data_IF_681737986407
#
_entry.id   IF_681737986407
#
_cell.length_a   1.000
_cell.length_b   1.000
_cell.length_c   1.000
_cell.angle_alpha   90.00
_cell.angle_beta   90.00
_cell.angle_gamma   90.00
#
_symmetry.space_group_name_H-M   'P 1'
#
loop_
_entity.id
_entity.type
_entity.pdbx_description
1 polymer ?
#
# COMPACT_ATOMS: atom_id res chain seq x y z
N UNK A 1 22.59 -45.49 -53.44
CA UNK A 1 23.49 -44.27 -53.65
C UNK A 1 22.69 -42.90 -53.40
N UNK A 2 21.81 -41.99 -52.57
CA UNK A 2 21.56 -41.35 -52.26
C UNK A 2 21.89 -40.48 -51.52
N UNK A 3 22.78 -39.47 -51.78
CA UNK A 3 23.14 -38.33 -50.51
C UNK A 3 22.04 -37.43 -50.16
N UNK A 4 21.80 -37.26 -48.95
CA UNK A 4 21.05 -36.87 -47.81
C UNK A 4 21.50 -35.79 -47.71
N UNK A 5 21.04 -34.47 -47.94
CA UNK A 5 21.07 -32.95 -48.34
C UNK A 5 21.36 -32.38 -46.31
N UNK A 6 22.41 -32.25 -45.51
CA UNK A 6 22.05 -31.53 -44.77
C UNK A 6 21.74 -29.79 -44.84
N UNK A 7 20.37 -29.23 -44.00
CA UNK A 7 19.75 -28.12 -43.90
C UNK A 7 20.14 -27.77 -42.90
N UNK A 8 21.78 -26.96 -43.21
CA UNK A 8 22.03 -26.37 -41.95
C UNK A 8 21.22 -25.31 -41.26
N UNK A 9 20.30 -25.62 -40.13
CA UNK A 9 19.55 -24.18 -39.55
C UNK A 9 20.15 -23.01 -39.22
N UNK A 10 19.98 -22.29 -40.02
CA UNK A 10 21.19 -20.75 -39.35
C UNK A 10 20.10 -20.29 -38.06
N UNK A 11 20.81 -20.52 -36.66
CA UNK A 11 20.50 -19.56 -35.90
C UNK A 11 19.95 -18.12 -35.83
N UNK A 12 19.14 -18.07 -35.60
CA UNK A 12 19.15 -16.43 -35.24
C UNK A 12 19.98 -15.43 -34.51
N UNK A 13 20.96 -14.90 -35.28
CA UNK A 13 22.06 -14.25 -34.94
C UNK A 13 21.45 -13.30 -34.25
N UNK A 14 21.57 -13.30 -32.20
CA UNK A 14 21.26 -12.90 -30.75
C UNK A 14 22.25 -11.49 -31.48
N UNK A 15 21.36 -9.89 -32.04
CA UNK A 15 22.06 -8.77 -32.32
C UNK A 15 22.90 -8.24 -30.65
N UNK A 16 24.48 -8.61 -30.87
CA UNK A 16 24.66 -7.78 -30.24
C UNK A 16 24.72 -6.42 -29.80
N UNK A 17 24.45 -6.22 -28.72
CA UNK A 17 24.19 -5.14 -28.10
C UNK A 17 25.44 -4.28 -27.43
N UNK A 18 25.99 -3.83 -28.84
CA UNK A 18 27.00 -2.61 -28.48
C UNK A 18 25.85 -1.24 -28.42
N UNK A 19 25.60 -0.25 -27.39
CA UNK A 19 25.87 0.64 -27.39
C UNK A 19 25.39 0.64 -26.09
N UNK A 20 25.85 2.18 -24.99
CA UNK A 20 26.06 2.70 -23.73
C UNK A 20 25.21 1.47 -22.74
N UNK A 21 26.49 0.63 -22.48
CA UNK A 21 26.21 -0.05 -21.33
C UNK A 21 26.56 0.50 -19.85
N UNK A 22 25.64 2.20 -19.14
CA UNK A 22 26.32 2.34 -18.14
C UNK A 22 26.63 1.24 -17.45
N UNK A 23 27.49 1.80 -16.18
CA UNK A 23 28.26 0.90 -15.36
C UNK A 23 27.09 0.57 -14.76
N UNK A 24 27.38 -0.94 -14.19
CA UNK A 24 26.13 -1.30 -13.36
C UNK A 24 25.53 -0.80 -12.48
N UNK A 25 26.70 -0.16 -11.20
CA UNK A 25 26.50 0.77 -10.38
C UNK A 25 25.78 2.04 -10.72
N UNK A 26 26.07 2.98 -12.40
CA UNK A 26 24.92 3.64 -12.55
C UNK A 26 23.93 3.65 -12.62
N UNK A 27 23.20 2.74 -13.25
CA UNK A 27 22.11 1.97 -13.72
C UNK A 27 21.52 1.71 -12.69
N UNK A 28 22.16 1.03 -11.41
CA UNK A 28 20.98 0.79 -10.37
C UNK A 28 20.82 2.17 -9.93
N UNK A 29 21.71 3.24 -9.47
CA UNK A 29 21.76 4.79 -8.86
C UNK A 29 20.53 5.17 -9.29
N UNK A 30 20.30 5.39 -10.79
CA UNK A 30 19.27 5.96 -11.34
C UNK A 30 18.01 5.36 -11.15
N UNK A 31 17.91 4.00 -10.98
CA UNK A 31 16.92 3.25 -10.45
C UNK A 31 15.84 3.44 -9.26
N UNK A 32 17.27 3.34 -8.76
CA UNK A 32 17.02 3.83 -6.68
C UNK A 32 16.29 5.36 -6.61
N UNK A 33 16.44 6.19 -7.83
CA UNK A 33 16.32 7.56 -8.04
C UNK A 33 15.10 7.72 -7.89
N UNK A 34 14.71 7.34 -9.29
CA UNK A 34 13.44 6.98 -9.66
C UNK A 34 11.99 6.25 -9.08
N UNK A 35 12.33 5.32 -8.17
CA UNK A 35 12.03 4.62 -7.06
C UNK A 35 11.76 4.78 -5.72
N UNK A 36 12.60 5.52 -5.45
CA UNK A 36 12.85 7.09 -4.23
C UNK A 36 11.64 7.62 -4.74
N UNK A 37 12.07 8.44 -5.74
CA UNK A 37 10.77 9.48 -5.74
C UNK A 37 9.60 8.73 -6.25
N UNK A 38 9.21 7.70 -7.04
CA UNK A 38 7.85 7.31 -7.25
C UNK A 38 7.13 6.81 -5.72
N UNK A 39 8.13 6.39 -5.21
CA UNK A 39 7.22 5.72 -3.69
C UNK A 39 6.61 7.06 -2.88
N UNK A 40 7.23 8.10 -2.74
CA UNK A 40 7.81 8.88 -1.92
C UNK A 40 6.19 9.32 -2.58
N UNK A 41 6.25 9.85 -3.75
CA UNK A 41 5.51 10.89 -4.83
C UNK A 41 3.81 10.08 -4.34
N UNK A 42 3.70 8.74 -4.85
CA UNK A 42 2.43 7.81 -4.56
C UNK A 42 2.09 6.87 -3.44
N UNK A 43 2.54 7.58 -2.26
CA UNK A 43 2.48 7.33 -1.09
C UNK A 43 2.06 8.48 -0.26
N UNK A 44 2.68 9.92 -0.30
CA UNK A 44 2.49 10.95 0.32
C UNK A 44 1.13 11.80 -0.55
N UNK A 45 1.19 11.62 -1.67
CA UNK A 45 -0.03 12.64 -2.47
C UNK A 45 -1.00 11.90 -2.70
N UNK A 46 -1.38 10.67 -1.89
CA UNK A 46 -2.63 10.07 -1.68
C UNK A 46 -3.83 11.19 -0.82
N UNK A 47 -4.94 10.90 -1.46
CA UNK A 47 -6.44 11.32 -0.35
C UNK A 47 -6.33 10.37 0.97
N UNK A 48 -5.68 9.58 0.72
CA UNK A 48 -5.87 8.36 1.93
C UNK A 48 -4.81 8.62 3.16
N UNK A 49 -3.89 9.85 2.78
CA UNK A 49 -2.22 9.65 3.60
C UNK A 49 -2.13 11.10 3.96
N UNK A 50 -1.19 12.09 3.09
CA UNK A 50 -1.17 13.54 3.47
C UNK A 50 -2.39 14.52 3.50
N UNK A 51 -3.76 13.88 2.51
CA UNK A 51 -4.30 14.63 2.09
C UNK A 51 -6.07 14.76 3.43
N UNK A 52 -5.87 13.54 3.79
CA UNK A 52 -6.72 12.63 4.84
C UNK A 52 -7.10 13.56 5.91
N UNK A 53 -6.14 14.12 6.41
CA UNK A 53 -6.53 15.05 7.76
C UNK A 53 -7.25 16.29 7.30
N UNK A 54 -6.76 16.61 6.46
CA UNK A 54 -7.45 17.73 5.85
C UNK A 54 -8.57 17.94 4.80
N UNK A 55 -9.20 16.73 4.60
CA UNK A 55 -10.22 16.13 4.04
C UNK A 55 -11.06 16.05 4.56
N UNK A 56 -10.58 15.22 5.73
CA UNK A 56 -11.62 14.93 7.06
C UNK A 56 -12.27 15.96 7.69
N UNK A 57 -11.15 16.98 7.95
CA UNK A 57 -11.34 18.38 8.53
C UNK A 57 -12.20 18.87 7.65
N UNK A 58 -11.96 19.10 6.45
CA UNK A 58 -12.78 20.07 5.40
C UNK A 58 -14.18 19.43 5.61
N UNK A 59 -14.36 17.49 5.33
CA UNK A 59 -15.56 17.15 4.98
C UNK A 59 -16.97 17.00 6.37
N UNK A 60 -16.22 17.31 7.84
CA UNK A 60 -16.59 17.80 8.85
C UNK A 60 -16.97 18.71 8.95
N UNK A 61 -16.12 20.06 8.90
CA UNK A 61 -16.31 21.36 9.38
C UNK A 61 -16.35 22.56 8.43
N UNK A 62 -16.90 22.23 6.99
CA UNK A 62 -16.96 23.15 5.90
C UNK A 62 -18.37 22.58 5.50
N UNK A 63 -18.60 21.40 5.17
CA UNK A 63 -19.79 20.33 4.74
C UNK A 63 -20.48 19.61 6.01
N UNK A 64 -20.00 20.04 7.09
CA UNK A 64 -21.36 19.03 7.52
C UNK A 64 -21.70 17.65 8.16
N UNK A 65 -20.62 17.07 7.45
CA UNK A 65 -20.57 15.48 7.18
C UNK A 65 -20.92 15.11 8.14
N UNK A 66 -21.47 14.01 8.50
CA UNK A 66 -21.34 12.85 9.68
C UNK A 66 -20.25 11.83 9.56
N UNK A 67 -19.88 11.33 10.70
CA UNK A 67 -19.03 9.94 10.61
C UNK A 67 -19.22 8.96 9.56
N UNK A 68 -20.57 8.42 8.95
CA UNK A 68 -21.02 7.75 8.30
C UNK A 68 -20.49 8.31 6.69
N UNK A 69 -20.89 9.69 6.10
CA UNK A 69 -20.64 10.27 5.41
C UNK A 69 -18.72 10.58 5.00
N UNK A 70 -18.35 10.83 6.04
CA UNK A 70 -16.71 10.96 6.35
C UNK A 70 -16.35 9.80 5.92
N UNK A 71 -16.33 8.77 6.63
CA UNK A 71 -15.66 7.06 6.16
C UNK A 71 -16.57 6.89 4.95
N UNK A 72 -17.28 6.85 4.43
CA UNK A 72 -18.00 6.50 2.97
C UNK A 72 -17.21 7.14 2.28
N UNK A 73 -16.74 8.63 2.27
CA UNK A 73 -16.01 9.49 0.98
C UNK A 73 -14.76 8.48 1.10
N UNK A 74 -13.70 8.28 2.23
CA UNK A 74 -13.21 7.54 1.63
C UNK A 74 -12.81 6.43 1.47
N UNK A 75 -13.97 5.39 1.86
CA UNK A 75 -14.29 4.15 0.98
C UNK A 75 -14.59 4.58 -0.08
N UNK A 76 -15.29 5.37 -0.84
CA UNK A 76 -15.61 5.22 -2.26
C UNK A 76 -14.32 6.41 -3.15
N UNK A 77 -13.57 7.41 -2.59
CA UNK A 77 -12.53 7.38 -2.87
C UNK A 77 -11.72 6.43 -3.08
N UNK A 78 -11.60 5.43 -2.62
CA UNK A 78 -10.34 4.60 -2.54
C UNK A 78 -10.44 3.64 -3.45
N UNK A 79 -11.68 3.51 -4.29
CA UNK A 79 -11.89 2.33 -5.18
C UNK A 79 -10.93 1.99 -6.10
N UNK A 80 -10.11 2.86 -6.46
CA UNK A 80 -9.31 2.72 -7.48
C UNK A 80 -7.80 1.29 -7.02
N UNK A 81 -7.77 1.53 -5.62
CA UNK A 81 -6.92 1.10 -4.77
C UNK A 81 -7.16 -0.74 -4.63
N UNK A 82 -8.17 -0.89 -4.44
CA UNK A 82 -9.35 -2.42 -4.48
C UNK A 82 -9.32 -2.70 -5.62
N UNK A 83 -9.23 -2.31 -6.86
CA UNK A 83 -8.98 -2.45 -8.52
C UNK A 83 -7.24 -2.52 -9.01
N UNK A 84 -5.98 -2.23 -7.96
CA UNK A 84 -5.01 -2.44 -8.56
C UNK A 84 -4.55 -3.75 -8.76
N UNK A 85 -4.88 -4.36 -9.09
CA UNK A 85 -4.67 -5.69 -10.08
C UNK A 85 -4.74 -5.68 -11.84
N UNK A 86 -5.99 -4.82 -11.63
CA UNK A 86 -6.28 -4.76 -12.98
C UNK A 86 -5.25 -3.91 -13.82
N UNK A 87 -4.65 -2.37 -12.78
CA UNK A 87 -4.00 -1.61 -13.26
C UNK A 87 -2.58 -2.49 -13.69
N UNK A 88 -2.49 -3.11 -13.21
CA UNK A 88 -0.92 -3.96 -13.21
C UNK A 88 -0.86 -4.94 -14.59
N UNK A 89 -2.34 -5.59 -14.94
CA UNK A 89 -2.66 -6.06 -16.26
C UNK A 89 -2.70 -5.35 -17.06
N UNK A 90 -3.32 -3.84 -17.20
CA UNK A 90 -3.60 -2.93 -18.15
C UNK A 90 -1.68 -2.14 -18.42
N UNK A 91 -1.03 -1.90 -17.45
CA UNK A 91 0.01 -1.47 -17.61
C UNK A 91 1.45 -2.74 -18.35
N UNK A 92 0.87 -3.68 -18.14
CA UNK A 92 1.43 -4.50 -18.74
C UNK A 92 1.50 -5.11 -19.73
N UNK A 93 -0.15 -5.55 -20.17
CA UNK A 93 -0.60 -5.91 -21.84
C UNK A 93 -0.60 -4.39 -22.68
N UNK A 94 -0.15 -3.63 -22.28
CA UNK A 94 -0.57 -2.11 -23.25
C UNK A 94 0.13 -1.00 -23.49
N UNK A 95 1.77 -1.34 -23.91
CA UNK A 95 2.52 -0.58 -23.79
C UNK A 95 1.91 0.72 -24.39
N UNK A 96 2.11 1.67 -23.91
CA UNK A 96 1.53 3.47 -24.40
C UNK A 96 2.98 4.06 -25.29
N UNK A 97 2.68 4.47 -26.31
CA UNK A 97 4.34 4.89 -26.61
C UNK A 97 5.29 4.08 -26.95
N UNK A 98 4.88 3.03 -27.26
CA UNK A 98 6.44 1.59 -27.26
C UNK A 98 7.10 1.29 -25.46
N UNK A 99 6.41 2.12 -24.58
CA UNK A 99 7.11 2.00 -23.27
C UNK A 99 6.15 1.52 -21.97
N UNK A 100 6.30 0.41 -21.69
CA UNK A 100 5.72 -0.16 -20.65
C UNK A 100 5.58 0.79 -19.40
N UNK A 101 6.27 1.70 -19.17
CA UNK A 101 6.67 2.00 -17.73
C UNK A 101 6.32 3.95 -18.15
N UNK A 102 7.30 3.82 -18.71
CA UNK A 102 7.69 5.31 -18.89
C UNK A 102 6.88 6.61 -18.85
N UNK A 103 5.89 5.61 -19.98
CA UNK A 103 4.51 6.63 -20.66
C UNK A 103 3.12 6.78 -19.78
N UNK A 104 3.29 5.73 -18.96
CA UNK A 104 1.75 5.44 -17.71
C UNK A 104 2.70 5.85 -16.59
N UNK A 105 4.05 6.33 -16.39
CA UNK A 105 4.37 7.45 -15.14
C UNK A 105 4.52 8.41 -15.62
N UNK A 106 4.61 8.87 -16.51
CA UNK A 106 4.82 10.45 -17.56
C UNK A 106 3.23 10.70 -17.07
N UNK A 107 2.28 10.09 -17.39
CA UNK A 107 0.78 10.32 -18.34
C UNK A 107 -0.16 10.51 -16.59
N UNK A 108 -0.02 9.34 -16.19
CA UNK A 108 -0.46 9.28 -14.91
C UNK A 108 -0.09 10.30 -13.79
N UNK A 109 1.47 10.69 -13.76
CA UNK A 109 1.65 11.83 -12.92
C UNK A 109 1.02 13.04 -13.36
N UNK A 110 1.43 13.68 -14.57
CA UNK A 110 0.94 14.80 -14.92
C UNK A 110 -0.67 14.83 -14.96
N UNK A 111 -1.41 13.60 -14.62
CA UNK A 111 -3.05 13.98 -15.01
C UNK A 111 -3.20 14.01 -12.97
N UNK A 112 -2.76 12.75 -12.43
CA UNK A 112 -3.18 13.40 -11.26
C UNK A 112 -2.58 14.44 -10.23
N UNK A 113 -1.77 15.65 -10.91
CA UNK A 113 -0.56 16.38 -10.61
C UNK A 113 -2.08 17.67 -10.96
N UNK A 114 -2.63 17.39 -11.95
CA UNK A 114 -3.35 18.13 -12.75
C UNK A 114 -5.11 18.04 -11.58
N UNK A 115 -5.31 16.97 -11.64
CA UNK A 115 -6.46 16.57 -10.85
C UNK A 115 -6.43 17.11 -9.39
N UNK A 116 -5.18 17.25 -9.04
CA UNK A 116 -5.06 17.60 -6.98
C UNK A 116 -4.87 19.23 -7.43
N UNK A 117 -4.70 19.91 -8.97
CA UNK A 117 -4.90 21.70 -8.77
C UNK A 117 -6.51 22.37 -9.18
N UNK A 118 -7.05 20.95 -10.16
CA UNK A 118 -8.56 21.00 -9.93
C UNK A 118 -9.25 21.35 -8.63
N UNK A 119 -8.69 20.71 -7.47
CA UNK A 119 -9.60 20.75 -6.37
C UNK A 119 -9.59 22.04 -5.62
N UNK A 120 -8.82 22.85 -6.38
CA UNK A 120 -8.53 24.00 -5.97
C UNK A 120 -9.81 25.01 -5.85
N UNK A 121 -9.92 24.96 -7.60
CA UNK A 121 -10.94 25.07 -8.40
C UNK A 121 -12.44 24.70 -8.01
N UNK A 122 -12.19 23.45 -7.65
CA UNK A 122 -13.89 22.86 -7.66
C UNK A 122 -14.50 23.14 -6.23
N UNK A 123 -15.50 23.12 -6.53
CA UNK A 123 -16.54 23.67 -5.34
C UNK A 123 -16.56 22.89 -4.44
N UNK A 124 -16.82 23.22 -3.00
CA UNK A 124 -16.63 22.36 -2.06
C UNK A 124 -17.91 21.66 -1.71
N UNK A 125 -18.09 21.04 -2.79
CA UNK A 125 -19.59 19.85 -2.22
C UNK A 125 -19.23 18.45 -2.23
N UNK A 126 -19.34 17.59 -1.51
CA UNK A 126 -19.53 16.22 -1.48
C UNK A 126 -19.05 15.51 -2.34
N UNK A 127 -20.20 15.64 -3.67
CA UNK A 127 -20.13 14.85 -4.39
C UNK A 127 -19.22 14.61 -5.88
N UNK A 128 -18.97 16.83 -6.06
CA UNK A 128 -17.79 17.25 -6.58
C UNK A 128 -16.21 16.70 -5.38
N UNK A 129 -16.23 16.40 -4.90
CA UNK A 129 -14.96 16.77 -4.21
C UNK A 129 -14.45 14.72 -4.30
N UNK A 130 -15.79 14.39 -4.00
CA UNK A 130 -15.86 12.84 -4.15
C UNK A 130 -15.30 12.15 -5.50
N UNK A 131 -15.92 12.79 -6.56
CA UNK A 131 -15.56 12.57 -7.78
C UNK A 131 -14.20 12.66 -8.42
N UNK A 132 -13.53 14.21 -7.93
CA UNK A 132 -11.99 14.22 -8.37
C UNK A 132 -11.31 13.75 -7.38
N UNK A 133 -11.09 13.25 -6.18
CA UNK A 133 -10.84 12.16 -5.44
C UNK A 133 -10.65 10.68 -6.13
N UNK A 134 -11.77 10.67 -6.86
CA UNK A 134 -11.66 9.02 -7.09
C UNK A 134 -10.81 8.98 -8.46
N UNK A 135 -10.60 9.91 -9.42
CA UNK A 135 -9.98 10.52 -10.72
C UNK A 135 -8.39 10.73 -10.29
N UNK A 136 -8.48 11.41 -9.41
CA UNK A 136 -6.79 11.57 -8.37
C UNK A 136 -6.45 9.70 -8.24
N UNK A 137 -6.99 8.93 -6.82
CA UNK A 137 -6.70 7.62 -6.99
C UNK A 137 -6.82 7.03 -8.20
N UNK A 138 -7.01 7.11 -8.98
CA UNK A 138 -6.99 6.38 -10.04
C UNK A 138 -5.67 6.57 -11.18
N UNK A 139 -5.46 7.70 -11.31
CA UNK A 139 -4.36 7.85 -11.79
C UNK A 139 -2.82 7.87 -10.62
N UNK A 140 -2.93 7.65 -9.42
CA UNK A 140 -2.02 7.32 -8.40
C UNK A 140 -1.90 5.68 -8.48
N UNK A 141 -3.10 5.03 -8.43
CA UNK A 141 -2.88 3.84 -9.19
C UNK A 141 -2.00 3.34 -10.08
N UNK A 142 -2.42 3.83 -10.88
CA UNK A 142 -1.43 3.29 -12.22
C UNK A 142 -0.05 4.18 -12.52
N UNK A 143 0.57 4.85 -11.79
CA UNK A 143 1.54 5.28 -11.28
C UNK A 143 2.38 4.48 -10.41
N UNK A 144 1.85 3.86 -9.36
CA UNK A 144 1.99 3.40 -8.32
C UNK A 144 2.64 1.78 -9.07
N UNK A 145 2.02 1.38 -9.52
CA UNK A 145 1.45 0.23 -10.36
C UNK A 145 2.66 0.06 -11.14
N UNK A 146 3.06 1.24 -11.90
CA UNK A 146 3.91 1.12 -13.10
C UNK A 146 5.22 1.61 -12.31
N UNK A 147 5.53 2.40 -11.00
CA UNK A 147 6.65 2.83 -10.88
C UNK A 147 7.10 1.34 -9.83
N UNK A 148 5.73 0.25 -9.30
CA UNK A 148 6.40 -0.63 -8.86
C UNK A 148 6.90 -2.02 -9.91
N UNK A 149 6.05 -2.02 -10.68
CA UNK A 149 6.60 -2.91 -11.94
C UNK A 149 7.98 -2.85 -12.74
N UNK A 150 8.34 -1.38 -12.80
CA UNK A 150 9.69 -0.88 -13.01
C UNK A 150 10.92 -1.18 -11.81
N UNK A 151 10.10 -1.30 -10.70
CA UNK A 151 11.45 -1.69 -10.27
C UNK A 151 11.35 -3.07 -9.70
N UNK A 152 10.77 -4.06 -9.83
CA UNK A 152 10.92 -5.40 -9.95
C UNK A 152 11.63 -6.11 -11.63
N UNK A 153 11.38 -5.22 -12.44
CA UNK A 153 12.40 -5.11 -13.71
C UNK A 153 13.71 -4.93 -13.61
N UNK A 154 13.83 -3.55 -12.92
CA UNK A 154 14.90 -3.48 -12.60
C UNK A 154 15.58 -4.58 -11.52
N UNK A 155 15.22 -5.06 -10.28
CA UNK A 155 15.60 -6.09 -9.33
C UNK A 155 16.43 -6.90 -10.52
N UNK A 156 15.27 -7.39 -10.98
CA UNK A 156 15.88 -9.16 -11.86
C UNK A 156 16.89 -8.78 -12.41
N UNK A 157 17.44 -7.51 -13.64
CA UNK A 157 18.04 -7.18 -14.54
C UNK A 157 19.38 -6.74 -14.24
N UNK A 158 19.50 -6.75 -12.18
CA UNK A 158 21.11 -5.65 -11.85
C UNK A 158 20.92 -6.69 -10.84
N UNK A 159 20.32 -8.12 -10.35
CA UNK A 159 20.42 -8.45 -8.88
C UNK A 159 20.34 -8.20 -8.05
N UNK A 160 19.68 -6.89 -7.83
CA UNK A 160 19.83 -5.70 -6.86
C UNK A 160 18.20 -5.94 -6.09
N UNK A 161 17.50 -6.88 -5.96
CA UNK A 161 16.13 -7.04 -5.71
C UNK A 161 16.07 -6.26 -3.76
N UNK A 162 17.04 -7.33 -2.93
CA UNK A 162 17.43 -6.91 -2.19
C UNK A 162 17.57 -5.02 -1.06
N UNK A 163 18.46 -4.63 -2.52
CA UNK A 163 18.82 -2.51 -2.09
C UNK A 163 17.63 -2.21 -2.67
N UNK A 164 16.78 -2.38 -3.80
CA UNK A 164 15.80 -1.42 -4.18
C UNK A 164 14.06 -1.94 -2.87
N UNK A 165 14.21 -3.07 -2.80
CA UNK A 165 13.30 -3.38 -1.84
C UNK A 165 13.31 -2.71 -0.29
N UNK A 166 14.76 -2.31 -0.16
CA UNK A 166 14.97 -1.79 1.37
C UNK A 166 14.90 -0.49 1.32
N UNK A 167 15.16 0.11 0.27
CA UNK A 167 15.17 1.47 -0.58
C UNK A 167 13.26 1.65 -0.30
N UNK A 168 12.94 1.06 -1.00
CA UNK A 168 11.00 1.76 -0.60
C UNK A 168 10.99 1.65 0.57
N UNK A 169 11.36 0.30 1.56
CA UNK A 169 10.35 0.56 2.58
C UNK A 169 11.18 1.90 3.35
N UNK A 170 12.49 1.91 3.16
CA UNK A 170 12.81 2.97 4.04
C UNK A 170 11.92 4.21 3.50
N UNK A 171 11.37 4.54 2.20
CA UNK A 171 10.59 5.65 1.74
C UNK A 171 9.49 5.38 2.22
N UNK A 172 8.96 4.39 2.59
CA UNK A 172 7.18 4.31 2.66
C UNK A 172 7.05 4.67 4.73
N UNK A 173 8.27 4.01 5.45
CA UNK A 173 8.23 4.50 6.40
C UNK A 173 8.73 6.22 6.79
N UNK A 174 9.86 6.63 6.35
CA UNK A 174 9.63 7.94 6.23
C UNK A 174 8.74 8.85 5.93
N UNK A 175 7.40 8.84 4.83
CA UNK A 175 6.93 9.11 4.46
C UNK A 175 5.67 8.87 5.83
N UNK A 176 5.40 8.22 5.99
CA UNK A 176 4.34 7.51 7.56
C UNK A 176 5.34 8.76 8.55
N UNK A 177 5.93 9.14 9.16
CA UNK A 177 6.93 9.99 10.03
C UNK A 177 6.77 11.71 9.71
N UNK A 178 6.60 11.69 8.33
CA UNK A 178 6.24 13.20 7.92
C UNK A 178 4.98 13.24 7.51
N UNK A 179 4.49 12.40 7.09
CA UNK A 179 2.92 12.27 7.29
C UNK A 179 2.14 12.99 8.35
N UNK A 180 2.14 12.85 9.60
CA UNK A 180 1.54 13.18 10.90
C UNK A 180 1.81 14.62 10.87
N UNK A 181 2.83 15.10 11.34
CA UNK A 181 2.64 16.74 11.36
C UNK A 181 2.37 17.70 9.83
N UNK A 182 3.20 17.04 8.74
CA UNK A 182 2.34 17.61 7.55
C UNK A 182 0.87 17.33 7.59
N UNK A 183 0.34 16.38 7.56
CA UNK A 183 -1.10 15.99 7.48
C UNK A 183 -2.14 17.11 8.49
N UNK A 184 -1.45 17.52 9.94
CA UNK A 184 -1.47 17.74 11.39
C UNK A 184 -1.89 19.82 10.65
N UNK A 185 -0.18 20.28 10.18
CA UNK A 185 -0.53 21.71 9.77
C UNK A 185 -1.13 21.91 8.22
N UNK A 186 -1.37 20.94 7.55
CA UNK A 186 -2.11 21.32 6.32
C UNK A 186 -3.56 21.24 6.78
N UNK A 187 -4.36 20.08 7.52
CA UNK A 187 -5.69 20.35 7.79
C UNK A 187 -5.85 21.83 9.11
N UNK A 188 -4.89 22.51 9.32
CA UNK A 188 -5.09 23.94 10.03
C UNK A 188 -4.86 25.04 8.93
N UNK A 189 -4.99 24.82 7.80
CA UNK A 189 -4.86 26.30 6.90
C UNK A 189 -5.89 25.63 5.65
N UNK A 190 -6.06 26.67 4.53
CA UNK A 190 -6.90 26.24 3.86
C UNK A 190 -6.49 25.40 2.75
N UNK A 191 -7.83 24.99 2.30
CA UNK A 191 -7.54 23.06 1.85
C UNK A 191 -6.77 23.04 0.08
N UNK A 192 -6.40 24.63 -0.33
CA UNK A 192 -5.71 24.34 -1.55
C UNK A 192 -4.91 24.78 -1.62
N UNK A 193 -4.35 24.38 0.09
CA UNK A 193 -2.30 24.31 0.09
C UNK A 193 -2.22 23.11 0.30
N UNK A 194 -2.95 22.26 0.87
CA UNK A 194 -2.85 20.65 0.66
C UNK A 194 -2.88 20.20 -0.86
N UNK A 195 -3.85 20.37 -1.54
CA UNK A 195 -4.10 20.31 -2.82
C UNK A 195 -2.79 20.73 -3.93
N UNK A 196 -2.78 21.72 -3.56
CA UNK A 196 -1.39 22.25 -3.80
C UNK A 196 -0.16 21.13 -3.99
N UNK A 197 0.18 21.31 -2.79
CA UNK A 197 0.97 20.42 -1.90
C UNK A 197 1.70 19.21 -2.51
N UNK A 198 0.14 18.09 -2.76
CA UNK A 198 -0.08 16.91 -3.12
C UNK A 198 0.24 16.79 -4.59
N UNK A 199 -0.65 18.11 -5.61
CA UNK A 199 0.00 18.22 -6.77
C UNK A 199 1.93 18.34 -7.05
N UNK A 200 2.40 18.88 -6.34
CA UNK A 200 3.42 19.60 -6.50
C UNK A 200 4.29 18.26 -6.07
N UNK A 201 4.20 17.44 -5.39
CA UNK A 201 4.94 16.05 -4.59
C UNK A 201 4.54 15.18 -6.06
N UNK A 202 2.97 14.76 -6.20
CA UNK A 202 3.27 13.84 -7.38
C UNK A 202 3.82 14.45 -9.09
N UNK A 203 3.90 15.80 -9.13
CA UNK A 203 4.61 16.20 -10.15
C UNK A 203 6.10 16.17 -10.33
N UNK A 204 6.48 15.82 -9.14
CA UNK A 204 7.83 15.73 -8.89
C UNK A 204 8.14 14.20 -9.62
N UNK A 205 7.61 13.69 -10.07
CA UNK A 205 8.02 12.40 -10.45
C UNK A 205 8.43 12.79 -11.82
N UNK A 206 7.48 13.24 -12.58
CA UNK A 206 7.39 13.74 -14.51
C UNK A 206 9.17 14.04 -14.75
N UNK A 207 9.93 15.09 -13.85
CA UNK A 207 11.16 15.49 -13.98
C UNK A 207 12.63 14.25 -13.59
N UNK A 208 12.16 13.71 -12.63
CA UNK A 208 12.92 12.24 -12.47
C UNK A 208 12.50 11.05 -13.44
N UNK A 209 11.25 11.22 -13.66
CA UNK A 209 11.20 10.29 -14.65
C UNK A 209 11.94 10.89 -16.13
N UNK A 210 11.32 11.61 -16.61
CA UNK A 210 12.02 12.07 -17.89
C UNK A 210 13.49 11.42 -17.57
N UNK A 211 14.50 12.50 -17.12
CA UNK A 211 15.89 12.58 -16.97
C UNK A 211 16.64 11.13 -16.19
N UNK A 212 15.92 10.36 -15.56
CA UNK A 212 16.79 8.69 -14.89
C UNK A 212 15.95 7.57 -15.64
N UNK A 213 14.74 7.89 -16.12
CA UNK A 213 14.08 6.80 -16.40
C UNK A 213 14.37 6.25 -17.66
N UNK A 214 15.22 5.40 -17.94
CA UNK A 214 15.68 4.75 -19.53
C UNK A 214 14.77 3.57 -19.74
N UNK A 215 13.92 3.15 -20.61
CA UNK A 215 13.47 2.15 -20.98
C UNK A 215 13.68 1.62 -22.24
N UNK A 216 13.76 0.42 -22.71
CA UNK A 216 13.80 -0.12 -24.25
C UNK A 216 12.54 -0.42 -24.66
N UNK A 217 12.38 0.37 -25.67
CA UNK A 217 11.37 -0.02 -26.47
C UNK A 217 10.85 -1.46 -26.62
N UNK A 218 9.77 -1.84 -26.52
CA UNK A 218 9.72 -3.86 -26.56
C UNK A 218 8.27 -3.96 -26.97
N UNK A 219 8.29 -4.14 -28.21
CA UNK A 219 7.23 -4.63 -28.69
C UNK A 219 6.47 -5.86 -28.36
N UNK A 220 5.74 -6.28 -27.31
CA UNK A 220 5.02 -7.46 -26.59
C UNK A 220 3.87 -7.67 -27.60
N UNK A 221 3.46 -8.94 -27.61
CA UNK A 221 2.39 -9.37 -28.05
C UNK A 221 1.62 -9.49 -26.72
N UNK A 222 0.37 -8.44 -27.26
CA UNK A 222 -1.00 -8.17 -25.87
C UNK A 222 -1.29 -9.39 -25.77
N UNK A 223 -1.30 -10.21 -26.51
CA UNK A 223 -2.13 -11.77 -26.44
C UNK A 223 -1.54 -12.62 -25.56
N UNK A 224 0.36 -12.71 -25.55
CA UNK A 224 1.09 -13.35 -25.06
C UNK A 224 0.97 -13.01 -23.34
N UNK A 225 0.79 -11.75 -22.96
CA UNK A 225 0.81 -10.97 -21.91
C UNK A 225 -0.89 -11.50 -21.15
N UNK A 226 -1.80 -11.13 -21.82
CA UNK A 226 -3.17 -11.81 -21.43
C UNK A 226 -3.01 -13.30 -20.96
N UNK A 227 -2.52 -13.90 -22.21
CA UNK A 227 -2.55 -15.74 -21.52
C UNK A 227 -1.60 -15.97 -20.41
N UNK A 228 -0.78 -14.95 -20.22
CA UNK A 228 -0.29 -15.22 -18.63
C UNK A 228 -0.69 -14.51 -17.27
N UNK A 229 -1.50 -13.43 -17.97
CA UNK A 229 -2.72 -13.10 -16.98
C UNK A 229 -3.54 -14.19 -16.53
N UNK A 230 -4.19 -14.74 -17.22
CA UNK A 230 -5.34 -15.41 -17.35
C UNK A 230 -4.62 -16.83 -16.61
N UNK A 231 -3.28 -17.66 -16.98
CA UNK A 231 -2.61 -18.30 -16.41
C UNK A 231 -2.30 -18.07 -14.78
N UNK A 232 -2.05 -16.93 -14.33
CA UNK A 232 -1.92 -16.60 -13.01
C UNK A 232 -3.14 -16.43 -12.24
N UNK A 233 -3.81 -15.90 -12.85
CA UNK A 233 -4.96 -15.92 -11.98
C UNK A 233 -5.67 -17.24 -11.88
N UNK A 234 -6.10 -18.60 -13.11
CA UNK A 234 -5.83 -19.69 -12.68
C UNK A 234 -4.96 -20.05 -11.32
N UNK A 235 -4.18 -20.17 -11.10
CA UNK A 235 -3.34 -20.89 -10.41
C UNK A 235 -3.64 -19.75 -8.72
N UNK A 236 -3.92 -18.64 -8.77
CA UNK A 236 -4.30 -17.68 -7.81
C UNK A 236 -5.64 -18.07 -7.36
N UNK A 237 -6.49 -18.44 -8.03
CA UNK A 237 -7.74 -19.17 -7.82
C UNK A 237 -7.80 -20.86 -7.09
N UNK A 238 -6.78 -21.21 -8.03
CA UNK A 238 -6.74 -22.74 -7.30
C UNK A 238 -5.44 -22.78 -5.80
N UNK A 239 -5.34 -21.44 -5.72
CA UNK A 239 -4.32 -21.90 -4.60
C UNK A 239 -4.92 -21.79 -2.84
N UNK A 240 -5.05 -22.89 -2.20
CA UNK A 240 -5.81 -22.84 -0.99
C UNK A 240 -4.75 -22.10 0.18
N UNK A 241 -4.07 -22.85 -0.43
CA UNK A 241 -2.68 -22.07 0.60
C UNK A 241 -3.17 -20.46 0.70
N UNK A 242 -3.22 -19.79 -0.43
CA UNK A 242 -3.11 -18.39 -0.43
C UNK A 242 -4.80 -17.97 -0.21
N UNK A 243 -5.68 -18.63 -0.36
CA UNK A 243 -7.37 -17.91 -0.27
C UNK A 243 -7.01 -18.55 2.15
N UNK A 244 -6.74 -19.40 2.44
CA UNK A 244 -6.76 -19.44 3.53
C UNK A 244 -6.03 -18.22 4.39
N UNK A 245 -4.56 -17.86 3.67
CA UNK A 245 -4.47 -16.58 3.97
C UNK A 245 -4.83 -15.43 4.23
N UNK A 246 -5.37 -15.19 2.69
CA UNK A 246 -6.82 -14.46 2.59
C UNK A 246 -7.62 -14.14 3.25
N UNK A 247 -8.77 -15.60 3.71
CA UNK A 247 -9.32 -15.55 4.85
C UNK A 247 -8.94 -14.89 6.65
N UNK A 248 -7.32 -15.52 6.28
CA UNK A 248 -7.36 -14.91 7.73
C UNK A 248 -6.81 -13.32 7.58
N UNK A 249 -6.48 -12.94 6.59
CA UNK A 249 -6.53 -11.23 6.76
C UNK A 249 -7.51 -10.59 6.54
N UNK A 250 -8.27 -11.23 5.63
CA UNK A 250 -9.96 -10.47 5.37
C UNK A 250 -10.90 -10.60 6.72
N UNK A 251 -10.54 -11.88 7.90
CA UNK A 251 -11.03 -11.80 9.29
C UNK A 251 -10.41 -10.74 9.94
N UNK A 252 -8.72 -10.66 10.07
CA UNK A 252 -8.37 -9.30 10.88
C UNK A 252 -9.00 -8.09 10.68
N UNK A 253 -9.05 -7.68 9.08
CA UNK A 253 -9.75 -6.15 8.57
C UNK A 253 -10.84 -6.04 8.52
N UNK A 254 -11.64 -6.99 8.83
CA UNK A 254 -13.22 -6.76 8.87
C UNK A 254 -13.92 -6.56 10.21
N UNK A 255 -13.01 -6.66 11.26
CA UNK A 255 -12.97 -6.14 12.83
C UNK A 255 -13.83 -4.73 11.86
N UNK A 256 -15.00 -4.23 12.70
CA UNK A 256 -15.33 -2.82 12.74
C UNK A 256 -14.60 -1.74 13.10
N UNK A 257 -14.05 -1.02 12.12
CA UNK A 257 -13.23 0.51 11.79
C UNK A 257 -13.50 1.19 12.87
N UNK A 258 -12.76 1.98 13.58
CA UNK A 258 -13.36 3.53 14.33
C UNK A 258 -12.09 4.17 13.81
N UNK A 259 -11.24 4.58 12.74
CA UNK A 259 -10.23 5.43 12.49
C UNK A 259 -11.15 6.72 12.43
N UNK A 260 -12.63 6.65 11.80
CA UNK A 260 -13.01 7.95 11.58
C UNK A 260 -13.62 8.52 12.59
N UNK A 261 -14.43 7.57 13.65
CA UNK A 261 -14.66 7.71 14.72
C UNK A 261 -13.96 8.20 15.75
N UNK A 262 -12.68 8.12 15.72
CA UNK A 262 -11.75 8.19 16.47
C UNK A 262 -11.28 9.54 15.83
N UNK A 263 -11.24 9.87 15.15
CA UNK A 263 -10.69 11.29 14.91
C UNK A 263 -12.27 12.84 15.23
N UNK A 264 -13.43 12.00 14.74
CA UNK A 264 -14.71 12.97 15.86
C UNK A 264 -14.35 12.90 17.03
N UNK A 265 -14.13 11.91 17.70
CA UNK A 265 -13.75 11.69 19.17
C UNK A 265 -12.55 12.56 19.66
N UNK A 266 -11.33 12.77 18.97
CA UNK A 266 -10.36 14.07 18.99
C UNK A 266 -10.76 15.25 18.90
N UNK A 267 -11.85 15.53 18.01
CA UNK A 267 -11.89 16.91 17.70
C UNK A 267 -13.37 17.44 18.80
N UNK A 268 -14.65 16.36 19.25
CA UNK A 268 -15.56 16.64 19.93
C UNK A 268 -15.71 16.67 21.27
N UNK A 269 -14.65 15.53 21.97
CA UNK A 269 -14.72 15.07 22.91
C UNK A 269 -13.53 15.77 23.80
N UNK A 270 -12.00 15.75 23.04
CA UNK A 270 -10.96 15.73 23.76
C UNK A 270 -10.46 17.54 23.09
N UNK A 271 -11.28 18.05 22.61
CA UNK A 271 -11.45 19.87 21.73
C UNK A 271 -9.98 20.08 21.21
N UNK A 272 -9.02 18.60 20.57
CA UNK A 272 -7.65 18.43 20.14
C UNK A 272 -7.13 19.20 18.35
N UNK A 273 -6.81 20.10 18.72
CA UNK A 273 -6.48 20.59 17.65
C UNK A 273 -5.68 20.04 16.02
N UNK A 274 -6.14 20.46 15.02
CA UNK A 274 -5.75 19.24 14.01
C UNK A 274 -4.05 19.08 13.60
N UNK A 275 -2.97 20.60 14.38
CA UNK A 275 -1.47 20.06 14.63
C UNK A 275 -1.59 18.88 15.94
N UNK A 276 -2.35 18.69 16.72
CA UNK A 276 -1.90 18.02 17.95
C UNK A 276 -2.51 16.33 17.31
N UNK A 277 -3.46 16.42 16.46
CA UNK A 277 -3.85 15.49 15.57
C UNK A 277 -2.98 14.90 15.10
N UNK A 278 -2.24 15.15 14.17
CA UNK A 278 -0.74 15.01 13.53
C UNK A 278 0.43 14.93 14.30
N UNK A 279 0.35 15.33 15.24
CA UNK A 279 1.69 15.15 16.39
C UNK A 279 1.34 14.26 17.22
N UNK A 280 0.11 13.52 16.83
CA UNK A 280 -0.12 11.90 17.74
C UNK A 280 0.53 10.28 16.73
N UNK A 281 -0.45 10.97 15.23
CA UNK A 281 0.06 10.62 14.14
C UNK A 281 1.76 10.35 13.74
N UNK A 282 2.46 11.38 14.54
CA UNK A 282 3.72 11.51 14.40
C UNK A 282 4.57 10.21 15.32
N UNK A 283 3.68 10.58 16.88
CA UNK A 283 4.10 9.42 17.93
C UNK A 283 4.02 7.87 17.24
N UNK A 284 2.83 7.75 16.97
CA UNK A 284 2.67 6.43 15.81
C UNK A 284 3.17 5.79 15.21
N UNK A 285 3.66 7.14 14.24
CA UNK A 285 4.98 6.50 13.31
C UNK A 285 6.06 6.02 13.87
N UNK A 286 6.70 6.97 14.31
CA UNK A 286 8.10 6.82 15.26
C UNK A 286 7.98 5.04 16.10
N UNK A 287 6.78 4.78 16.68
CA UNK A 287 6.27 3.57 17.50
C UNK A 287 6.26 2.58 16.49
N UNK A 288 5.72 2.42 15.35
CA UNK A 288 5.48 2.00 14.16
C UNK A 288 7.21 1.70 13.60
N UNK A 289 7.90 2.59 13.42
CA UNK A 289 9.45 2.28 12.68
C UNK A 289 10.20 1.01 13.66
N UNK A 290 10.30 1.86 14.69
CA UNK A 290 10.62 0.81 16.10
C UNK A 290 10.00 -0.80 16.30
N UNK A 291 8.77 -0.96 15.73
CA UNK A 291 7.89 -2.21 15.71
C UNK A 291 8.53 -2.96 14.52
N UNK A 292 8.66 -2.61 13.23
CA UNK A 292 9.21 -2.96 11.91
C UNK A 292 10.68 -3.17 12.04
N UNK A 293 11.42 -2.40 13.18
CA UNK A 293 12.81 -2.79 13.03
C UNK A 293 12.68 -4.06 14.18
N UNK A 294 11.71 -4.25 15.23
CA UNK A 294 11.84 -5.15 15.90
C UNK A 294 11.30 -6.43 15.20
N UNK A 295 10.02 -6.26 14.48
CA UNK A 295 9.83 -7.21 13.39
C UNK A 295 10.91 -8.22 12.66
N UNK A 296 11.83 -7.06 11.91
CA UNK A 296 12.81 -7.53 11.47
C UNK A 296 13.77 -8.80 11.81
N UNK A 297 14.02 -8.42 12.78
CA UNK A 297 14.85 -9.15 14.70
C UNK A 297 13.88 -10.38 14.46
N UNK A 298 13.17 -10.40 14.90
CA UNK A 298 12.34 -11.38 15.02
C UNK A 298 11.83 -12.48 14.65
N UNK A 299 11.52 -11.90 12.93
CA UNK A 299 11.26 -13.18 11.77
C UNK A 299 12.03 -13.76 11.72
N UNK A 300 13.71 -13.56 12.14
CA UNK A 300 14.70 -14.70 11.59
C UNK A 300 14.55 -15.74 12.84
N UNK A 301 14.33 -14.98 13.71
CA UNK A 301 14.52 -16.02 15.36
C UNK A 301 13.03 -16.97 15.48
N UNK A 302 12.24 -16.20 15.17
CA UNK A 302 10.64 -17.26 15.26
C UNK A 302 10.04 -17.59 14.22
N UNK A 303 8.84 -18.64 14.08
CA UNK A 303 8.52 -18.93 12.94
C UNK A 303 7.42 -17.92 12.75
N UNK A 304 6.63 -18.41 11.72
CA UNK A 304 5.59 -17.04 11.36
C UNK A 304 4.28 -17.56 12.06
N UNK A 305 4.02 -18.68 12.46
CA UNK A 305 2.47 -18.62 13.45
C UNK A 305 2.91 -18.12 14.74
N UNK A 306 3.97 -18.31 15.11
CA UNK A 306 4.79 -17.04 17.11
C UNK A 306 4.69 -16.38 16.35
N UNK A 307 4.75 -15.56 15.47
CA UNK A 307 5.05 -14.07 15.42
C UNK A 307 3.04 -13.66 15.02
N UNK A 308 2.91 -14.30 13.86
CA UNK A 308 1.06 -13.88 13.61
C UNK A 308 0.40 -13.98 15.03
N UNK A 309 0.11 -15.14 15.85
CA UNK A 309 -0.13 -15.17 16.96
C UNK A 309 0.11 -14.12 18.50
N UNK A 310 1.22 -13.49 18.28
CA UNK A 310 2.13 -12.67 19.43
C UNK A 310 1.90 -11.23 18.71
N UNK A 311 1.98 -10.59 17.51
CA UNK A 311 1.67 -9.54 16.95
C UNK A 311 0.23 -9.24 16.68
N UNK A 312 -0.69 -10.24 16.68
CA UNK A 312 -2.13 -9.93 16.69
C UNK A 312 -2.75 -9.83 18.03
N UNK A 313 -2.38 -10.24 18.70
CA UNK A 313 -2.52 -10.67 20.67
C UNK A 313 -1.89 -9.14 20.64
N UNK A 314 -0.99 -8.32 20.70
CA UNK A 314 -0.20 -7.05 21.03
C UNK A 314 -1.23 -6.37 20.21
N UNK A 315 -1.61 -6.28 18.83
CA UNK A 315 -2.26 -5.32 18.25
C UNK A 315 -3.85 -5.11 18.70
N UNK A 316 -4.27 -5.94 19.43
CA UNK A 316 -5.80 -6.54 20.06
C UNK A 316 -5.62 -5.57 21.65
N UNK A 317 -4.03 -6.04 22.29
CA UNK A 317 -3.67 -5.28 23.82
C UNK A 317 -4.03 -3.97 23.03
N UNK A 318 -2.97 -3.59 22.51
CA UNK A 318 -3.09 -2.31 22.15
C UNK A 318 -4.13 -1.21 21.71
N UNK A 319 -5.20 -2.08 20.87
CA UNK A 319 -6.79 -1.48 20.74
C UNK A 319 -7.77 -1.46 21.73
N UNK A 320 -7.19 -2.09 22.62
CA UNK A 320 -8.11 -2.28 23.78
C UNK A 320 -7.88 -0.52 24.71
N UNK A 321 -6.55 -0.35 24.60
CA UNK A 321 -6.13 1.05 25.27
C UNK A 321 -7.12 2.31 25.02
N UNK A 322 -7.80 2.27 23.95
CA UNK A 322 -8.50 3.28 23.01
C UNK A 322 -9.73 3.38 23.86
N UNK A 323 -10.29 2.18 25.29
CA UNK A 323 -10.88 2.42 26.06
C UNK A 323 -10.75 3.54 26.85
N UNK A 324 -9.51 3.84 27.06
CA UNK A 324 -8.98 4.83 28.17
C UNK A 324 -8.33 6.20 27.79
N UNK A 325 -8.78 6.29 26.70
CA UNK A 325 -8.92 7.60 25.41
C UNK A 325 -9.38 8.92 25.87
N UNK A 326 -9.38 9.57 27.22
CA UNK A 326 -9.60 10.90 27.82
C UNK A 326 -9.20 12.04 27.86
N UNK A 327 -7.51 11.67 27.57
CA UNK A 327 -7.29 12.80 28.11
C UNK A 327 -5.74 13.14 26.86
N UNK A 328 -5.32 14.40 26.19
CA UNK A 328 -4.03 14.27 25.59
C UNK A 328 -2.95 13.40 26.13
N UNK A 329 -2.23 13.12 27.46
CA UNK A 329 -1.17 12.05 27.86
C UNK A 329 -1.52 10.96 27.08
N UNK A 330 -3.01 10.77 28.23
CA UNK A 330 -3.09 9.33 27.54
C UNK A 330 -3.49 8.81 26.10
N UNK A 331 -3.86 9.80 25.66
CA UNK A 331 -3.70 9.69 23.73
C UNK A 331 -2.66 9.44 23.16
N UNK A 332 -1.38 10.18 23.48
CA UNK A 332 -0.15 10.01 23.32
C UNK A 332 0.49 8.97 23.20
N UNK A 333 0.33 8.24 24.80
CA UNK A 333 0.34 6.95 25.05
C UNK A 333 -0.23 5.86 24.22
N UNK A 334 -1.27 6.34 24.14
CA UNK A 334 -2.24 4.79 23.60
C UNK A 334 -1.91 4.79 21.96
N UNK A 335 -1.74 5.94 21.26
CA UNK A 335 -1.06 6.01 20.07
C UNK A 335 0.00 4.87 19.54
N UNK A 336 0.72 5.50 20.51
CA UNK A 336 2.56 4.86 20.54
C UNK A 336 1.96 3.73 20.89
N UNK A 337 1.47 3.22 21.67
CA UNK A 337 1.24 1.62 21.39
C UNK A 337 0.66 0.73 20.47
N UNK A 338 -0.32 1.47 19.86
CA UNK A 338 -1.41 1.48 18.65
C UNK A 338 -0.30 1.11 17.64
N UNK A 339 0.33 2.16 17.40
CA UNK A 339 1.39 2.36 16.14
C UNK A 339 2.55 1.04 16.41
N UNK A 340 2.88 0.86 17.57
CA UNK A 340 3.62 -0.45 17.75
C UNK A 340 2.75 -1.62 17.34
N UNK A 341 1.47 -2.18 17.94
CA UNK A 341 1.05 -3.35 17.55
C UNK A 341 0.83 -3.08 16.47
N UNK A 342 0.07 -2.22 16.01
CA UNK A 342 -0.94 -2.83 14.84
C UNK A 342 0.45 -3.10 13.67
N UNK A 343 1.73 -1.64 13.71
CA UNK A 343 2.89 -2.30 12.86
C UNK A 343 2.97 -3.98 12.75
N UNK A 344 3.30 -4.32 13.85
CA UNK A 344 3.49 -5.67 14.01
C UNK A 344 2.43 -6.77 13.27
N UNK A 345 1.53 -6.44 13.76
CA UNK A 345 0.41 -7.49 12.86
C UNK A 345 0.19 -6.76 11.69
N UNK A 346 0.10 -5.61 10.99
CA UNK A 346 0.33 -5.63 9.37
C UNK A 346 1.70 -6.33 9.48
N UNK A 347 3.22 -6.19 9.30
CA UNK A 347 4.27 -6.90 8.68
C UNK A 347 3.83 -8.34 8.84
N UNK A 348 3.61 -8.96 10.45
CA UNK A 348 3.15 -10.12 10.08
C UNK A 348 2.57 -10.71 9.08
N UNK A 349 1.12 -10.50 9.24
CA UNK A 349 -0.28 -10.51 8.05
C UNK A 349 0.73 -10.40 6.54
N UNK A 350 1.75 -9.18 6.31
CA UNK A 350 1.84 -8.83 4.99
C UNK A 350 3.14 -10.29 4.82
N UNK A 351 3.73 -10.78 5.64
CA UNK A 351 4.83 -11.80 5.20
C UNK A 351 3.66 -13.07 5.39
N UNK A 352 2.77 -13.25 5.75
CA UNK A 352 1.91 -14.21 5.57
C UNK A 352 1.35 -13.96 3.96
N UNK A 353 1.22 -12.93 3.61
CA UNK A 353 0.63 -13.00 2.25
C UNK A 353 1.65 -13.10 1.58
N UNK A 354 3.23 -12.72 1.45
CA UNK A 354 4.30 -13.05 0.52
C UNK A 354 4.32 -14.68 0.49
N UNK A 355 4.23 -15.59 1.73
CA UNK A 355 4.90 -17.08 1.79
C UNK A 355 3.20 -17.30 0.99
N UNK A 356 2.22 -16.90 1.20
CA UNK A 356 1.26 -17.78 0.74
C UNK A 356 1.14 -17.52 -1.05
N UNK A 357 1.71 -16.61 -1.63
CA UNK A 357 0.98 -16.69 -3.37
C UNK A 357 1.63 -17.80 -3.79
N UNK A 358 1.07 -18.12 -4.90
CA UNK A 358 1.81 -19.16 -5.59
C UNK A 358 3.15 -18.58 -6.64
N UNK A 359 4.01 -19.64 -7.10
CA UNK A 359 5.11 -19.33 -7.75
C UNK A 359 4.89 -18.67 -8.93
N UNK A 360 5.17 -18.12 -9.66
CA UNK A 360 4.98 -17.73 -10.56
C UNK A 360 3.36 -16.49 -11.29
N UNK A 361 3.12 -16.30 -10.05
CA UNK A 361 2.04 -15.04 -9.76
C UNK A 361 2.34 -14.34 -8.62
N UNK A 362 3.49 -14.42 -8.41
CA UNK A 362 3.99 -13.38 -7.37
C UNK A 362 3.50 -12.03 -7.19
N UNK A 363 3.66 -11.47 -8.04
CA UNK A 363 3.20 -9.96 -8.21
C UNK A 363 1.82 -9.47 -8.26
N UNK A 364 0.95 -10.48 -8.95
CA UNK A 364 -0.71 -10.49 -8.83
C UNK A 364 -1.24 -10.87 -7.80
N UNK A 365 -0.86 -12.12 -7.32
CA UNK A 365 -1.79 -12.10 -6.01
C UNK A 365 -1.01 -11.52 -5.08
N UNK A 366 0.12 -10.38 -4.41
CA UNK A 366 0.32 -10.20 -3.45
C UNK A 366 -0.63 -9.05 -3.79
N UNK A 367 -0.57 -8.55 -5.23
CA UNK A 367 -1.50 -7.07 -5.65
C UNK A 367 -3.17 -7.57 -4.76
N UNK A 368 -3.32 -8.59 -5.05
CA UNK A 368 -4.99 -9.60 -4.63
C UNK A 368 -4.71 -9.22 -3.25
N UNK A 369 -3.89 -9.80 -2.77
CA UNK A 369 -4.25 -9.52 -1.33
C UNK A 369 -4.64 -8.29 -0.26
N UNK A 370 -3.27 -7.36 -1.33
CA UNK A 370 -3.72 -5.94 -0.51
C UNK A 370 -4.33 -4.65 -1.11
N UNK A 371 -5.48 -5.15 -2.35
CA UNK A 371 -6.35 -5.14 -2.69
C UNK A 371 -7.68 -5.57 -1.50
N UNK A 372 -7.54 -6.54 -1.37
CA UNK A 372 -8.59 -7.11 -0.17
C UNK A 372 -8.24 -6.41 1.24
N UNK A 373 -6.95 -6.37 1.63
CA UNK A 373 -6.97 -5.49 2.26
C UNK A 373 -7.62 -4.21 2.69
N UNK A 374 -7.05 -3.33 2.01
CA UNK A 374 -7.61 -1.97 1.28
C UNK A 374 -8.99 -1.77 1.42
N UNK A 375 -10.07 -2.88 1.03
CA UNK A 375 -11.25 -2.90 0.61
C UNK A 375 -11.31 -3.19 1.94
N UNK A 376 -11.47 -4.01 2.76
CA UNK A 376 -11.69 -4.54 4.40
C UNK A 376 -11.47 -2.87 5.21
N UNK A 377 -10.38 -2.42 5.14
CA UNK A 377 -10.06 -1.42 6.11
C UNK A 377 -10.73 0.14 5.78
N UNK A 378 -11.09 0.11 4.68
CA UNK A 378 -11.67 1.31 4.56
C UNK A 378 -13.83 0.92 4.58
N UNK A 379 -13.67 -0.43 3.93
CA UNK A 379 -15.46 -0.88 4.12
C UNK A 379 -15.76 -0.73 5.59
N UNK A 380 -14.77 -1.40 6.65
CA UNK A 380 -15.03 -1.85 8.20
C UNK A 380 -14.99 -0.20 8.61
N UNK A 381 -14.34 1.01 8.47
CA UNK A 381 -13.93 2.07 9.05
C UNK A 381 -15.52 2.66 8.93
N UNK A 382 -16.01 2.22 7.42
CA UNK A 382 -17.89 3.30 6.90
C UNK A 382 -18.19 2.44 7.81
N UNK A 383 -18.71 0.95 7.97
CA UNK A 383 -19.33 0.29 8.54
C UNK A 383 -19.56 0.41 9.92
N UNK A 384 -18.21 0.72 10.59
CA UNK A 384 -18.11 0.92 12.17
C UNK A 384 -18.64 2.40 12.50
N UNK A 385 -18.32 3.47 11.29
CA UNK A 385 -18.98 4.80 11.47
C UNK A 385 -20.13 4.09 11.63
N UNK A 386 -21.04 3.94 10.69
CA UNK A 386 -22.54 3.82 10.50
C UNK A 386 -23.14 3.11 11.65
N UNK A 387 -22.59 2.37 12.19
CA UNK A 387 -22.89 1.65 13.26
C UNK A 387 -23.01 2.32 14.91
N UNK A 388 -21.75 4.03 14.56
CA UNK A 388 -22.10 4.99 15.84
C UNK A 388 -23.27 5.84 15.36
N UNK A 389 -23.45 6.23 13.97
CA UNK A 389 -24.61 7.02 13.94
C UNK A 389 -25.78 6.43 13.64
N UNK A 390 -26.20 5.33 13.23
CA UNK A 390 -27.40 4.78 12.82
C UNK A 390 -28.05 4.14 13.96
N UNK A 391 -26.78 3.25 14.78
CA UNK A 391 -27.45 2.74 15.52
C UNK A 391 -27.17 3.06 17.40
N UNK A 392 -26.47 3.96 17.43
CA UNK A 392 -26.25 4.67 18.53
C UNK A 392 -25.47 4.21 19.48
N UNK A 393 -24.41 3.20 18.77
CA UNK A 393 -23.18 2.71 19.63
C UNK A 393 -22.21 3.50 20.02
N UNK A 394 -21.71 2.98 21.57
CA UNK A 394 -20.98 4.13 22.09
C UNK A 394 -19.48 3.64 21.01
N UNK A 395 -18.18 4.30 21.39
CA UNK A 395 -17.34 4.61 21.09
C UNK A 395 -16.20 3.43 21.44
N UNK A 396 -16.72 2.91 22.95
CA UNK A 396 -15.82 2.01 23.41
C UNK A 396 -16.81 0.82 23.20
N UNK A 397 -17.95 0.76 22.56
CA UNK A 397 -18.87 -0.74 22.14
C UNK A 397 -17.70 -1.12 20.71
N UNK A 398 -17.44 -0.06 20.48
CA UNK A 398 -16.82 -0.86 18.92
C UNK A 398 -15.44 -0.73 18.95
N UNK A 399 -14.71 -0.23 19.96
CA UNK A 399 -13.54 -0.94 20.25
C UNK A 399 -13.64 -2.04 20.93
N UNK A 400 -14.40 -2.30 21.34
CA UNK A 400 -14.75 -4.01 21.79
C UNK A 400 -15.15 -4.77 20.86
N UNK A 401 -15.80 -4.17 20.28
CA UNK A 401 -16.13 -5.50 19.06
C UNK A 401 -15.03 -5.71 17.80
N UNK A 402 -14.22 -4.50 17.76
CA UNK A 402 -13.23 -4.57 17.32
C UNK A 402 -11.99 -5.48 17.84
N UNK A 403 -11.64 -5.08 19.32
CA UNK A 403 -10.19 -6.19 19.65
C UNK A 403 -11.19 -7.35 20.37
N UNK A 404 -12.58 -7.68 19.99
CA UNK A 404 -13.26 -9.26 19.76
C UNK A 404 -12.72 -9.96 18.86
N UNK A 405 -13.07 -9.11 17.62
CA UNK A 405 -13.11 -9.81 16.20
C UNK A 405 -11.38 -10.18 15.49
N UNK A 406 -10.58 -9.23 16.70
CA UNK A 406 -9.23 -9.53 16.13
C UNK A 406 -8.68 -10.79 16.80
N UNK A 407 -8.89 -10.89 18.13
CA UNK A 407 -8.81 -11.56 19.00
C UNK A 407 -9.32 -13.11 18.41
N UNK A 408 -10.44 -13.33 17.85
CA UNK A 408 -10.90 -14.47 17.28
C UNK A 408 -10.22 -15.13 16.47
N UNK A 409 -9.84 -13.59 15.53
CA UNK A 409 -8.86 -14.50 14.20
C UNK A 409 -7.20 -14.97 14.97
N UNK A 410 -6.99 -14.86 15.97
CA UNK A 410 -5.79 -15.76 16.95
C UNK A 410 -5.48 -16.88 16.72
N UNK A 411 -6.51 -17.99 17.00
CA UNK A 411 -6.61 -19.31 17.04
C UNK A 411 -6.85 -19.62 15.70
N UNK A 412 -7.29 -18.83 14.81
CA UNK A 412 -7.42 -19.60 13.07
C UNK A 412 -6.33 -19.34 12.72
N UNK A 413 -5.49 -19.19 13.58
CA UNK A 413 -3.65 -19.19 13.17
C UNK A 413 -3.45 -20.60 12.76
N UNK A 414 -3.57 -21.41 13.68
CA UNK A 414 -3.32 -22.59 14.05
C UNK A 414 -4.13 -23.30 12.61
N UNK A 415 -5.05 -23.27 12.28
CA UNK A 415 -5.65 -23.83 10.83
C UNK A 415 -5.07 -23.44 9.75
N UNK A 416 -4.07 -22.38 9.63
CA UNK A 416 -3.16 -22.37 8.09
C UNK A 416 -1.98 -23.42 7.91
N UNK A 417 -1.92 -24.37 6.83
CA UNK A 417 -1.47 -24.86 6.79
C UNK A 417 0.06 -25.04 6.89
N UNK A 418 0.60 -26.03 7.56
CA UNK A 418 1.89 -26.02 8.38
C UNK A 418 3.20 -25.83 7.53
N UNK A 419 3.28 -25.73 6.02
CA UNK A 419 4.18 -25.32 5.02
C UNK A 419 4.38 -23.80 4.90
N UNK A 420 3.23 -22.64 5.05
CA UNK A 420 3.72 -21.73 5.47
C UNK A 420 4.30 -21.14 6.25
N UNK A 421 3.76 -21.57 7.28
CA UNK A 421 3.86 -20.95 9.00
C UNK A 421 4.75 -21.28 9.41
N UNK A 422 5.51 -22.61 9.71
CA UNK A 422 6.63 -23.56 10.74
C UNK A 422 7.93 -22.56 10.25
N UNK A 423 8.28 -22.41 8.93
CA UNK A 423 9.49 -21.91 8.31
C UNK A 423 10.17 -20.60 9.35
N UNK A 424 11.05 -20.55 9.34
CA UNK A 424 11.61 -18.73 9.99
C UNK A 424 12.24 -18.50 8.28
N UNK A 425 12.20 -17.06 8.46
CA UNK A 425 12.75 -16.21 7.19
C UNK A 425 14.38 -16.72 6.64
N UNK A 426 15.15 -17.23 7.59
CA UNK A 426 16.62 -17.45 7.14
C UNK A 426 16.83 -18.76 6.65
N UNK A 427 15.68 -19.68 7.06
CA UNK A 427 15.61 -21.05 5.91
C UNK A 427 14.85 -21.35 4.88
N UNK A 428 14.40 -20.04 4.72
CA UNK A 428 13.53 -19.76 3.22
C UNK A 428 15.24 -19.84 2.27
N UNK A 429 15.69 -18.76 2.65
CA UNK A 429 16.60 -17.68 1.82
C UNK A 429 17.89 -18.67 1.82
N UNK A 430 18.11 -20.10 2.80
CA UNK A 430 19.23 -20.87 2.53
C UNK A 430 18.81 -22.03 1.59
N UNK A 431 17.37 -22.19 1.69
CA UNK A 431 16.53 -23.27 1.09
C UNK A 431 16.86 -22.64 -1.01
N UNK A 432 16.53 -21.66 -0.97
CA UNK A 432 16.59 -20.96 -2.05
C UNK A 432 18.33 -20.65 -2.92
N UNK A 433 19.13 -20.67 -2.32
CA UNK A 433 20.02 -20.56 -2.55
C UNK A 433 20.91 -21.69 -3.02
N UNK A 434 20.91 -23.07 -2.50
CA UNK A 434 21.29 -24.07 -2.67
C UNK A 434 20.31 -24.64 -3.84
N UNK A 435 19.45 -24.09 -4.32
CA UNK A 435 18.73 -24.50 -5.64
C UNK A 435 19.62 -23.79 -7.21
N UNK A 436 20.04 -22.64 -6.98
CA UNK A 436 21.04 -22.15 -7.48
C UNK A 436 22.29 -22.84 -8.04
#
# INVERSE_FOLDING_TARGET
MRKCGSVSRKKPRVATASDVRLRPDKALTYAALVIMAGVLATTLAQTQVLARLPLQNLLKNELHADRTANAAFFFWAGLAWYLKPFAGILTDAFPLFGSRRKSYILISAVLAALSWLALIVTPHEYRNLLSVAIVINAFMVIASTAVGGYMVETAQATSGSGRLTAIRQFIQQACLVINGPAAGYLAGIAFGWTAAACGAIIFLLVPVTVLFLRERRQRLDSREVLGNAKRQLVNIATARTMWAAAGLMALFYIAPGFATALFYKQQNELHLSTQTQGFLGLIAGICGILAAVGYGILCRRLNLRTLLIWCMLTATIANLGYLFYSSLGRAQAIEGLNGLGYTLAELALMDLAVRSTPAGSEGLGFSIMVSVRNLALFGTDWFGSNLLDQYHLSFNALVIANSATTLIAVPLVLLLPRLIVIRKDAEIYRATTKRQ
#
